data_IF_496627400915
#
_entry.id   IF_496627400915
#
_cell.length_a   1.000
_cell.length_b   1.000
_cell.length_c   1.000
_cell.angle_alpha   90.00
_cell.angle_beta   90.00
_cell.angle_gamma   90.00
#
_symmetry.space_group_name_H-M   'P 1'
#
loop_
_entity.id
_entity.type
_entity.pdbx_description
1 polymer ?
#
# COMPACT_ATOMS: atom_id res chain seq x y z
N UNK A 1 15.62 0.13 -14.87
CA UNK A 1 14.24 0.27 -15.91
C UNK A 1 13.28 -0.32 -15.27
N UNK A 2 12.39 0.40 -14.23
CA UNK A 2 11.43 -0.21 -14.01
C UNK A 2 9.51 0.08 -14.11
N UNK A 3 9.68 -1.12 -14.99
CA UNK A 3 7.70 -0.61 -15.30
C UNK A 3 7.55 -1.55 -13.82
N UNK A 4 6.80 -0.27 -13.14
CA UNK A 4 5.73 -0.42 -12.56
C UNK A 4 4.37 -0.13 -12.82
N UNK A 5 3.66 -1.20 -13.17
CA UNK A 5 2.44 -1.14 -12.74
C UNK A 5 1.43 -0.11 -13.00
N UNK A 6 1.47 0.23 -14.91
CA UNK A 6 0.24 0.47 -14.97
C UNK A 6 -0.57 -0.29 -16.12
N UNK A 7 -0.71 -1.42 -15.91
CA UNK A 7 -1.32 -2.46 -16.88
C UNK A 7 -2.80 -2.68 -16.25
N UNK A 8 -3.35 -1.66 -16.27
CA UNK A 8 -5.02 -2.27 -16.06
C UNK A 8 -6.17 -1.67 -15.75
N UNK A 9 -6.23 -0.32 -15.68
CA UNK A 9 -7.24 1.09 -15.13
C UNK A 9 -7.24 1.43 -16.87
N UNK A 10 -7.27 0.69 -17.66
CA UNK A 10 -8.26 1.40 -19.03
C UNK A 10 -9.06 2.26 -18.61
N UNK A 11 -8.88 3.71 -19.03
CA UNK A 11 -10.11 4.55 -18.86
C UNK A 11 -10.95 3.94 -20.57
N UNK A 12 -11.31 2.45 -20.41
CA UNK A 12 -12.05 2.06 -21.47
C UNK A 12 -13.70 2.11 -22.05
N UNK A 13 -13.94 3.28 -21.46
CA UNK A 13 -15.08 4.20 -21.95
C UNK A 13 -15.13 5.09 -23.23
N UNK A 14 -15.83 5.49 -24.10
CA UNK A 14 -15.67 6.40 -24.81
C UNK A 14 -16.26 7.84 -23.91
N UNK A 15 -17.04 7.42 -23.08
CA UNK A 15 -17.40 9.09 -21.99
C UNK A 15 -15.88 9.05 -20.93
N UNK A 16 -15.27 8.27 -20.73
CA UNK A 16 -14.27 8.30 -19.77
C UNK A 16 -12.96 9.41 -20.67
N UNK A 17 -12.88 8.53 -21.84
CA UNK A 17 -11.85 9.22 -22.29
C UNK A 17 -12.40 11.15 -22.93
N UNK A 18 -13.72 11.31 -23.45
CA UNK A 18 -14.61 12.43 -23.36
C UNK A 18 -14.18 13.10 -22.14
N UNK A 19 -13.73 12.50 -20.83
CA UNK A 19 -13.89 13.50 -19.81
C UNK A 19 -12.37 14.08 -19.66
N UNK A 20 -11.79 13.02 -20.39
CA UNK A 20 -10.36 13.03 -20.31
C UNK A 20 -9.85 14.43 -21.37
N UNK A 21 -10.59 14.47 -22.35
CA UNK A 21 -10.24 15.45 -23.15
C UNK A 21 -10.67 17.02 -22.65
N UNK A 22 -11.95 16.63 -22.38
CA UNK A 22 -12.93 17.97 -21.74
C UNK A 22 -11.71 18.67 -20.94
N UNK A 23 -11.10 17.81 -20.01
CA UNK A 23 -10.19 18.23 -18.69
C UNK A 23 -8.97 18.89 -19.27
N UNK A 24 -8.69 17.72 -20.22
CA UNK A 24 -7.60 18.65 -20.77
C UNK A 24 -7.15 20.53 -21.35
N UNK A 25 -8.81 20.11 -21.98
CA UNK A 25 -9.02 21.46 -22.51
C UNK A 25 -9.14 22.67 -22.10
N UNK A 26 -9.90 21.98 -20.92
CA UNK A 26 -10.05 23.28 -19.98
C UNK A 26 -8.64 23.92 -18.87
N UNK A 27 -7.94 22.67 -18.75
CA UNK A 27 -6.34 23.14 -18.38
C UNK A 27 -5.34 24.25 -19.29
N UNK A 28 -5.49 23.80 -20.60
CA UNK A 28 -5.26 24.30 -21.69
C UNK A 28 -5.32 25.71 -21.25
N UNK A 29 -6.71 26.30 -21.36
CA UNK A 29 -7.23 27.41 -21.57
C UNK A 29 -6.90 28.43 -19.88
N UNK A 30 -6.82 27.31 -18.49
CA UNK A 30 -6.31 28.27 -17.37
C UNK A 30 -4.65 28.12 -17.55
N UNK A 31 -4.18 27.84 -18.47
CA UNK A 31 -2.87 28.45 -18.74
C UNK A 31 -2.80 29.80 -19.80
N UNK A 32 -3.90 30.00 -20.49
CA UNK A 32 -4.66 30.97 -21.58
C UNK A 32 -3.80 30.62 -23.03
N UNK A 33 -3.51 28.94 -22.88
CA UNK A 33 -3.18 28.91 -24.21
C UNK A 33 -4.53 27.89 -25.10
N UNK A 34 -4.44 28.50 -26.46
CA UNK A 34 -5.33 27.86 -27.31
C UNK A 34 -5.33 26.59 -27.98
N UNK A 35 -3.95 25.66 -27.58
CA UNK A 35 -3.86 24.66 -28.02
C UNK A 35 -3.52 23.74 -26.50
N UNK A 36 -3.80 22.67 -26.71
CA UNK A 36 -3.66 21.47 -25.83
C UNK A 36 -2.61 20.73 -25.68
N UNK A 37 -1.58 20.84 -24.69
CA UNK A 37 -0.42 20.38 -24.63
C UNK A 37 -0.32 19.14 -24.16
N UNK A 38 0.53 18.37 -24.19
CA UNK A 38 0.81 16.55 -23.89
C UNK A 38 0.32 16.93 -21.98
N UNK A 39 1.20 18.15 -21.42
CA UNK A 39 1.47 18.53 -20.07
C UNK A 39 -0.29 18.50 -19.19
N UNK A 40 -1.05 18.76 -20.02
CA UNK A 40 -2.51 19.08 -19.87
C UNK A 40 -3.03 17.72 -20.00
N UNK A 41 -2.66 16.65 -20.86
CA UNK A 41 -3.22 15.19 -20.74
C UNK A 41 -2.86 14.54 -19.64
N UNK A 42 -1.62 14.66 -19.24
CA UNK A 42 -1.19 14.14 -18.02
C UNK A 42 -1.31 14.78 -16.82
N UNK A 43 -1.97 16.06 -16.59
CA UNK A 43 -2.57 16.63 -15.38
C UNK A 43 -4.19 16.10 -15.42
N UNK A 44 -4.32 15.97 -16.72
CA UNK A 44 -6.46 15.43 -16.36
C UNK A 44 -5.94 13.94 -16.05
N UNK A 45 -4.69 13.21 -16.77
CA UNK A 45 -5.24 11.71 -16.09
C UNK A 45 -4.91 11.73 -14.36
N UNK A 46 -3.77 12.22 -13.69
CA UNK A 46 -3.55 12.37 -12.55
C UNK A 46 -4.74 12.71 -11.53
N UNK A 47 -5.35 14.09 -12.06
CA UNK A 47 -6.43 14.44 -11.69
C UNK A 47 -7.57 13.38 -11.61
N UNK A 48 -8.30 12.98 -12.82
CA UNK A 48 -8.87 11.58 -12.66
C UNK A 48 -8.71 10.67 -11.90
N UNK A 49 -7.69 10.07 -12.03
CA UNK A 49 -6.86 9.14 -10.82
C UNK A 49 -7.31 9.15 -9.46
N UNK A 50 -6.64 10.66 -8.89
CA UNK A 50 -6.61 10.81 -7.94
C UNK A 50 -8.11 11.06 -7.42
N UNK A 51 -9.42 11.92 -7.87
CA UNK A 51 -10.42 11.89 -7.84
C UNK A 51 -11.57 10.10 -7.52
N UNK A 52 -10.99 9.20 -8.72
CA UNK A 52 -11.18 7.97 -7.48
C UNK A 52 -10.49 7.49 -6.60
N UNK A 53 -9.40 7.71 -6.57
CA UNK A 53 -8.59 7.06 -5.14
C UNK A 53 -9.54 8.08 -3.94
N UNK A 54 -9.65 9.45 -3.97
CA UNK A 54 -10.17 9.97 -2.96
C UNK A 54 -11.55 9.27 -2.50
N UNK A 55 -12.18 8.73 -3.65
CA UNK A 55 -13.48 8.63 -3.41
C UNK A 55 -13.40 6.50 -2.76
N UNK A 56 -12.48 6.16 -3.24
CA UNK A 56 -12.19 4.98 -2.12
C UNK A 56 -11.44 5.18 -1.18
N UNK A 57 -10.66 6.46 -1.40
CA UNK A 57 -10.27 6.44 0.95
C UNK A 57 -11.39 6.88 1.23
N UNK A 58 -12.31 7.35 1.20
CA UNK A 58 -13.64 7.72 1.81
C UNK A 58 -14.43 6.68 2.56
N UNK A 59 -14.30 5.00 1.70
CA UNK A 59 -15.45 4.47 1.98
C UNK A 59 -14.81 3.00 2.39
N UNK A 60 -13.59 2.83 2.47
CA UNK A 60 -13.26 1.70 3.40
C UNK A 60 -11.49 2.18 4.33
N UNK A 61 -11.55 2.56 5.38
CA UNK A 61 -11.22 2.04 6.85
C UNK A 61 -10.82 0.87 6.65
N UNK A 62 -10.14 0.34 5.84
CA UNK A 62 -9.11 -1.13 6.76
C UNK A 62 -7.84 -1.42 5.67
N UNK A 63 -7.90 -1.04 4.06
CA UNK A 63 -6.51 -1.42 3.38
C UNK A 63 -6.02 -0.89 2.55
N UNK A 64 -6.83 0.72 2.43
CA UNK A 64 -5.63 1.36 1.74
C UNK A 64 -4.10 1.60 2.26
N UNK A 65 -3.33 1.51 1.84
CA UNK A 65 -1.35 1.40 2.07
C UNK A 65 -1.09 2.76 2.92
N UNK A 66 -1.59 2.72 4.06
CA UNK A 66 -1.31 3.85 4.94
C UNK A 66 0.69 3.67 4.83
N UNK A 67 1.39 4.85 4.31
CA UNK A 67 2.52 5.08 3.93
C UNK A 67 3.53 3.84 4.67
N UNK A 68 3.66 3.09 3.91
CA UNK A 68 5.00 2.32 4.64
C UNK A 68 5.15 2.32 6.54
N UNK A 69 3.91 2.30 6.91
CA UNK A 69 3.90 2.24 8.47
C UNK A 69 4.93 1.26 8.88
N UNK A 70 5.43 1.31 9.65
CA UNK A 70 6.71 0.03 9.79
C UNK A 70 6.57 -0.95 10.33
N UNK A 71 5.41 -1.18 11.26
CA UNK A 71 4.45 -2.15 12.45
C UNK A 71 3.69 -2.98 10.56
N UNK A 72 2.96 -2.06 9.94
CA UNK A 72 2.78 -2.77 8.79
C UNK A 72 3.63 -3.67 7.74
N UNK A 73 4.69 -2.81 7.79
CA UNK A 73 5.65 -3.38 7.04
C UNK A 73 6.50 -4.96 7.39
N UNK A 74 6.69 -4.45 9.01
CA UNK A 74 7.14 -5.84 9.86
C UNK A 74 5.84 -6.69 9.54
N UNK A 75 4.58 -6.38 10.06
CA UNK A 75 3.13 -7.55 9.55
C UNK A 75 3.77 -8.62 8.35
N UNK A 76 3.88 -7.59 7.29
CA UNK A 76 3.79 -8.46 6.01
C UNK A 76 5.16 -8.85 5.72
N UNK A 77 6.21 -9.11 6.66
CA UNK A 77 7.42 -9.56 6.85
C UNK A 77 7.31 -11.24 7.67
N UNK A 78 6.45 -11.13 8.76
CA UNK A 78 5.64 -12.37 9.39
C UNK A 78 4.94 -12.96 8.96
N UNK A 79 4.23 -12.61 8.08
CA UNK A 79 2.88 -13.26 7.00
C UNK A 79 3.63 -14.03 5.75
N UNK A 80 4.59 -13.56 5.20
CA UNK A 80 5.37 -13.92 4.22
C UNK A 80 6.50 -15.13 4.80
N UNK A 81 7.05 -15.02 6.37
CA UNK A 81 7.35 -16.18 6.63
C UNK A 81 6.80 -17.22 7.23
N UNK A 82 5.03 -16.98 7.91
CA UNK A 82 4.23 -18.10 7.94
C UNK A 82 4.04 -18.85 6.96
N UNK A 83 3.74 -17.93 6.19
CA UNK A 83 3.34 -18.89 4.49
C UNK A 83 4.11 -19.85 3.72
N UNK A 84 5.61 -19.67 3.95
CA UNK A 84 6.46 -20.09 3.01
C UNK A 84 6.99 -21.68 4.06
N UNK A 85 6.68 -21.22 5.30
CA UNK A 85 6.85 -22.01 6.22
C UNK A 85 5.81 -23.28 6.49
N UNK A 86 4.60 -23.10 6.17
CA UNK A 86 3.55 -23.91 6.44
C UNK A 86 3.27 -23.89 7.73
N UNK A 87 3.61 -22.94 9.10
CA UNK A 87 3.62 -23.74 9.87
C UNK A 87 2.58 -22.63 10.42
N UNK A 88 2.38 -22.94 11.67
CA UNK A 88 1.57 -21.82 12.21
C UNK A 88 1.94 -20.83 13.54
N UNK A 89 3.65 -21.02 13.58
CA UNK A 89 4.01 -20.73 14.60
C UNK A 89 5.55 -20.47 13.70
N UNK A 90 6.22 -19.00 14.28
CA UNK A 90 7.54 -17.97 13.75
C UNK A 90 8.00 -17.96 14.48
N UNK A 91 9.47 -18.25 14.31
CA UNK A 91 10.80 -18.03 15.14
C UNK A 91 10.99 -16.64 14.98
N UNK A 92 10.84 -15.37 15.99
CA UNK A 92 11.27 -14.20 16.14
C UNK A 92 12.90 -13.82 15.30
N UNK A 93 14.00 -15.11 15.86
CA UNK A 93 15.18 -14.71 15.51
C UNK A 93 15.21 -15.02 13.92
N UNK A 94 14.22 -15.62 13.03
CA UNK A 94 14.10 -15.37 12.09
C UNK A 94 13.42 -14.22 11.10
N UNK A 95 12.92 -13.59 11.63
CA UNK A 95 12.06 -12.54 11.65
C UNK A 95 12.99 -11.32 11.90
N UNK A 96 14.09 -10.71 12.55
CA UNK A 96 14.86 -10.43 13.16
C UNK A 96 15.79 -9.60 12.20
N UNK A 97 16.64 -10.78 11.53
CA UNK A 97 17.54 -10.18 10.44
C UNK A 97 16.59 -9.31 9.13
N UNK A 98 15.36 -10.30 8.68
CA UNK A 98 14.63 -9.50 8.01
C UNK A 98 14.00 -7.99 7.50
N UNK A 99 13.65 -8.00 9.04
CA UNK A 99 13.40 -6.66 9.70
C UNK A 99 14.49 -5.38 9.62
N UNK A 100 15.88 -5.99 9.83
CA UNK A 100 16.96 -5.46 9.77
C UNK A 100 17.01 -4.83 8.44
N UNK A 101 17.65 -5.61 7.77
CA UNK A 101 17.25 -6.00 6.09
C UNK A 101 17.15 -4.61 5.26
N UNK A 102 15.66 -4.90 5.73
CA UNK A 102 14.48 -3.51 5.13
C UNK A 102 14.30 -2.14 5.91
N UNK A 103 15.27 -2.47 6.96
CA UNK A 103 15.66 -0.48 7.34
C UNK A 103 14.90 -0.53 8.94
N UNK A 104 14.63 -1.75 8.98
CA UNK A 104 13.65 -1.45 10.22
C UNK A 104 14.43 -1.45 11.60
N UNK A 105 14.15 -0.76 12.54
CA UNK A 105 14.87 -1.18 14.07
C UNK A 105 14.56 -2.39 14.79
N UNK A 106 14.89 -3.03 16.26
CA UNK A 106 14.63 -4.21 16.77
C UNK A 106 13.51 -3.46 17.45
N UNK A 107 13.14 -2.44 17.78
CA UNK A 107 11.83 -1.59 18.93
C UNK A 107 10.95 -1.43 17.53
N UNK A 108 11.10 -0.98 16.50
CA UNK A 108 9.75 -0.62 15.79
C UNK A 108 9.06 -2.82 15.82
N UNK A 109 10.13 -3.61 15.73
CA UNK A 109 9.54 -5.11 15.71
C UNK A 109 8.71 -5.38 17.51
N UNK A 110 8.85 -4.71 17.85
CA UNK A 110 8.77 -5.08 19.32
C UNK A 110 7.39 -4.28 19.91
N UNK A 111 8.01 -3.28 19.53
CA UNK A 111 6.19 -2.48 19.18
C UNK A 111 5.17 -3.19 18.38
N UNK A 112 5.57 -3.40 17.24
CA UNK A 112 4.24 -4.19 15.79
C UNK A 112 3.89 -5.50 16.82
N UNK A 113 4.84 -6.40 17.60
CA UNK A 113 4.69 -7.50 18.62
C UNK A 113 3.53 -7.49 19.26
N UNK A 114 3.66 -5.91 19.40
CA UNK A 114 2.93 -5.84 21.28
C UNK A 114 1.89 -5.12 20.69
N UNK A 115 1.54 -4.67 19.63
CA UNK A 115 0.35 -3.95 19.26
C UNK A 115 -0.59 -5.02 18.60
N UNK A 116 0.14 -6.00 17.82
CA UNK A 116 -0.72 -7.31 17.17
C UNK A 116 -1.00 -8.23 18.63
N UNK A 117 -0.55 -8.39 19.50
CA UNK A 117 -1.21 -8.69 20.68
C UNK A 117 -1.88 -8.29 21.39
N UNK A 118 -1.79 -7.13 21.84
CA UNK A 118 -3.17 -6.23 22.17
C UNK A 118 -4.53 -6.69 20.62
N UNK A 119 -4.38 -6.54 19.73
CA UNK A 119 -5.12 -7.11 18.57
C UNK A 119 -5.56 -8.60 18.78
N UNK A 120 -5.12 -9.03 19.57
CA UNK A 120 -5.15 -10.75 19.61
C UNK A 120 -4.97 -11.39 18.07
N UNK A 121 -4.24 -10.97 17.33
CA UNK A 121 -3.57 -11.28 16.17
C UNK A 121 -2.63 -12.73 15.96
N UNK A 122 -2.20 -11.94 17.57
CA UNK A 122 -1.27 -13.48 17.73
C UNK A 122 -0.92 -13.77 18.93
N UNK A 123 -0.34 -14.54 19.20
CA UNK A 123 0.75 -14.91 20.91
C UNK A 123 1.94 -14.71 20.75
N UNK A 124 2.77 -14.73 21.31
CA UNK A 124 3.98 -14.53 21.68
C UNK A 124 4.13 -15.76 23.18
N UNK A 125 5.11 -16.72 22.80
CA UNK A 125 5.20 -17.18 24.26
C UNK A 125 6.38 -16.40 25.30
N UNK A 126 6.24 -17.01 26.56
CA UNK A 126 6.68 -16.53 27.95
C UNK A 126 8.48 -15.81 27.63
N UNK A 127 9.07 -16.68 27.05
CA UNK A 127 10.42 -15.90 26.45
C UNK A 127 10.92 -14.87 25.27
N UNK A 128 9.17 -14.82 24.32
CA UNK A 128 9.18 -13.67 23.20
C UNK A 128 9.75 -14.10 22.25
N UNK A 129 9.98 -15.57 21.89
CA UNK A 129 11.30 -16.29 21.16
C UNK A 129 10.64 -16.57 19.96
N UNK A 130 8.95 -17.31 19.98
CA UNK A 130 8.33 -17.84 18.84
C UNK A 130 6.64 -16.71 18.98
N UNK A 131 6.30 -16.75 17.88
CA UNK A 131 4.77 -15.76 17.79
C UNK A 131 3.92 -17.05 17.21
N UNK A 132 2.81 -17.31 17.77
CA UNK A 132 1.82 -18.33 17.00
C UNK A 132 0.90 -17.36 16.58
N UNK A 133 0.15 -17.47 15.54
CA UNK A 133 -1.11 -17.11 14.63
C UNK A 133 -2.61 -17.40 15.84
N UNK A 134 -3.44 -16.82 16.06
CA UNK A 134 -4.56 -17.08 16.61
C UNK A 134 -5.39 -17.37 15.37
N UNK A 135 -5.36 -18.92 14.86
CA UNK A 135 -6.57 -18.89 13.76
C UNK A 135 -7.88 -18.44 13.63
N UNK A 136 -8.30 -17.89 12.72
CA UNK A 136 -9.44 -17.26 12.11
C UNK A 136 -9.90 -18.49 11.23
#
# INVERSE_FOLDING_TARGET
EAASDTAGIGFTSARTLLATLRLSQALARLRQSDEVARDDIVEARRLMSLSRASVLDTGEDKDAPKADDAVSMIYKIIRELAARTDAPAVNVAEVLPRVLSRGRTKEDLERCLSEYQELNVWHLNDARTVIRFVDS
#
